data_IF_624799634877
#
_entry.id   IF_624799634877
#
_cell.length_a   1.000
_cell.length_b   1.000
_cell.length_c   1.000
_cell.angle_alpha   90.00
_cell.angle_beta   90.00
_cell.angle_gamma   90.00
#
_symmetry.space_group_name_H-M   'P 1'
#
loop_
_entity.id
_entity.type
_entity.pdbx_description
1 polymer ?
#
# COMPACT_ATOMS: atom_id res chain seq x y z
N UNK A 1 -10.76 16.73 36.27
CA UNK A 1 -10.07 16.27 35.26
C UNK A 1 -11.21 15.07 34.08
N UNK A 2 -12.22 15.63 34.37
CA UNK A 2 -13.21 14.37 33.50
C UNK A 2 -13.85 15.45 31.88
N UNK A 3 -13.27 16.41 32.18
CA UNK A 3 -14.14 17.63 31.26
C UNK A 3 -13.45 17.61 29.92
N UNK A 4 -12.24 16.90 29.78
CA UNK A 4 -11.33 16.93 28.37
C UNK A 4 -11.73 15.90 27.57
N UNK A 5 -12.24 14.83 27.74
CA UNK A 5 -12.77 13.55 26.87
C UNK A 5 -13.77 13.79 26.84
N UNK A 6 -15.13 14.49 27.16
CA UNK A 6 -16.03 14.93 26.85
C UNK A 6 -16.39 15.82 26.06
N UNK A 7 -15.36 16.64 25.65
CA UNK A 7 -15.10 18.13 25.29
C UNK A 7 -14.25 17.44 23.59
N UNK A 8 -13.20 16.56 23.71
CA UNK A 8 -13.04 15.69 22.31
C UNK A 8 -13.95 14.82 21.75
N UNK A 9 -14.72 13.88 22.14
CA UNK A 9 -16.05 13.32 21.85
C UNK A 9 -17.17 14.17 21.21
N UNK A 10 -17.63 15.64 21.63
CA UNK A 10 -18.56 16.73 21.50
C UNK A 10 -17.69 17.15 20.28
N UNK A 11 -16.45 17.48 20.01
CA UNK A 11 -15.93 18.01 18.92
C UNK A 11 -15.87 17.08 17.70
N UNK A 12 -15.78 15.97 18.07
CA UNK A 12 -15.87 15.03 16.74
C UNK A 12 -17.10 14.49 16.44
N UNK A 13 -17.99 14.98 17.56
CA UNK A 13 -19.27 15.04 17.09
C UNK A 13 -20.22 15.90 16.31
N UNK A 14 -19.28 17.23 16.75
CA UNK A 14 -20.10 18.61 16.06
C UNK A 14 -19.34 18.58 14.33
N UNK A 15 -17.90 18.24 14.19
CA UNK A 15 -17.30 18.34 13.07
C UNK A 15 -17.90 17.56 11.97
N UNK A 16 -18.68 17.44 12.28
CA UNK A 16 -19.56 16.32 10.98
C UNK A 16 -21.14 16.59 10.74
N UNK A 17 -21.02 18.08 11.33
CA UNK A 17 -22.90 18.10 10.60
C UNK A 17 -23.13 19.86 9.64
N UNK A 18 -21.90 20.08 9.69
CA UNK A 18 -22.28 21.10 8.23
C UNK A 18 -21.38 21.14 6.87
N UNK A 19 -22.59 21.00 6.11
CA UNK A 19 -22.20 21.33 4.54
C UNK A 19 -23.42 21.02 3.76
N UNK A 20 -24.22 21.41 2.82
CA UNK A 20 -25.06 21.14 2.08
C UNK A 20 -24.65 19.76 0.77
N UNK A 21 -23.58 19.91 0.96
CA UNK A 21 -22.81 18.26 0.52
C UNK A 21 -23.32 17.03 1.31
N UNK A 22 -22.81 17.29 2.77
CA UNK A 22 -23.31 16.97 3.85
C UNK A 22 -24.86 15.81 3.44
N UNK A 23 -26.04 16.24 2.93
CA UNK A 23 -26.60 15.46 2.81
C UNK A 23 -26.90 14.19 1.36
N UNK A 24 -25.74 14.69 0.30
CA UNK A 24 -25.55 13.50 -0.87
C UNK A 24 -24.59 12.54 0.08
N UNK A 25 -23.90 13.04 0.48
CA UNK A 25 -23.04 11.71 1.39
C UNK A 25 -23.56 11.10 2.38
N UNK A 26 -24.32 12.03 3.28
CA UNK A 26 -24.94 10.95 4.23
C UNK A 26 -26.47 9.89 3.36
N UNK A 27 -26.79 10.11 2.26
CA UNK A 27 -27.71 9.37 1.55
C UNK A 27 -27.19 8.27 1.07
N UNK A 28 -25.46 8.67 -0.01
CA UNK A 28 -24.42 7.49 -0.09
C UNK A 28 -23.96 6.80 0.88
N UNK A 29 -23.67 7.01 2.22
CA UNK A 29 -24.02 6.25 3.26
C UNK A 29 -24.39 5.61 3.72
N UNK A 30 -26.24 6.17 3.62
CA UNK A 30 -27.02 5.37 4.09
C UNK A 30 -27.53 4.23 3.27
N UNK A 31 -27.40 4.65 1.63
CA UNK A 31 -27.53 3.36 0.77
C UNK A 31 -26.33 1.90 0.92
N UNK A 32 -25.32 2.82 0.56
CA UNK A 32 -24.08 1.73 0.95
C UNK A 32 -23.92 0.94 2.42
N UNK A 33 -24.83 1.40 3.66
CA UNK A 33 -24.76 0.82 4.81
C UNK A 33 -25.98 0.17 4.92
N UNK A 34 -27.00 0.15 3.81
CA UNK A 34 -28.05 -0.70 3.82
C UNK A 34 -27.24 -1.81 2.81
N UNK A 35 -26.80 -1.69 1.73
CA UNK A 35 -26.58 -2.59 0.72
C UNK A 35 -25.82 -3.66 1.45
N UNK A 36 -24.89 -3.32 2.09
CA UNK A 36 -24.02 -4.14 2.67
C UNK A 36 -24.99 -5.09 3.99
N UNK A 37 -25.69 -4.14 4.68
CA UNK A 37 -26.59 -5.14 5.40
C UNK A 37 -27.45 -6.37 4.83
N UNK A 38 -27.48 -5.55 3.47
CA UNK A 38 -28.68 -6.82 2.54
C UNK A 38 -27.80 -7.92 2.24
N UNK A 39 -26.79 -7.39 2.26
CA UNK A 39 -25.44 -8.25 1.56
C UNK A 39 -24.76 -9.08 2.61
N UNK A 40 -25.09 -9.23 3.96
CA UNK A 40 -24.22 -9.61 4.92
C UNK A 40 -24.09 -11.09 4.67
N UNK A 41 -25.29 -12.16 4.45
CA UNK A 41 -24.88 -13.00 4.07
C UNK A 41 -24.19 -14.11 3.27
N UNK A 42 -23.53 -13.10 2.75
CA UNK A 42 -23.04 -13.27 1.19
C UNK A 42 -21.73 -13.86 1.63
N UNK A 43 -20.72 -14.28 0.86
CA UNK A 43 -19.22 -14.59 1.64
C UNK A 43 -18.76 -13.49 0.77
N UNK A 44 -17.14 -13.47 0.98
CA UNK A 44 -16.97 -11.63 0.05
C UNK A 44 -15.84 -12.19 -0.78
N UNK A 45 -16.30 -13.52 -1.62
CA UNK A 45 -16.02 -14.27 -2.53
C UNK A 45 -17.47 -14.05 -3.97
N UNK A 46 -18.56 -14.07 -3.10
CA UNK A 46 -19.62 -13.70 -4.33
C UNK A 46 -19.91 -12.72 -4.06
N UNK A 47 -19.52 -11.71 -2.85
CA UNK A 47 -20.04 -9.87 -2.90
C UNK A 47 -18.72 -9.34 -4.48
N UNK A 48 -17.60 -10.41 -4.27
CA UNK A 48 -16.58 -9.71 -5.72
C UNK A 48 -16.92 -9.59 -7.69
N UNK A 49 -18.23 -10.18 -7.15
CA UNK A 49 -18.62 -9.85 -8.59
C UNK A 49 -20.49 -9.55 -8.42
N UNK A 50 -20.53 -8.95 -7.63
CA UNK A 50 -21.80 -8.03 -7.86
C UNK A 50 -21.65 -6.93 -7.90
N UNK A 51 -22.16 -6.40 -9.11
CA UNK A 51 -21.86 -4.95 -9.41
C UNK A 51 -22.89 -3.81 -8.92
N UNK A 52 -23.91 -4.37 -8.67
CA UNK A 52 -24.80 -3.22 -7.98
C UNK A 52 -24.08 -2.76 -6.70
N UNK A 53 -23.49 -3.95 -5.54
CA UNK A 53 -22.54 -3.40 -4.62
C UNK A 53 -21.96 -2.39 -4.70
N UNK A 54 -20.84 -3.26 -5.89
CA UNK A 54 -19.54 -2.08 -6.24
C UNK A 54 -19.86 -0.70 -7.09
N UNK A 55 -21.12 -0.67 -8.21
CA UNK A 55 -21.68 0.61 -8.09
C UNK A 55 -21.53 1.67 -7.17
N UNK A 56 -21.82 1.44 -6.07
CA UNK A 56 -21.82 2.29 -5.05
C UNK A 56 -20.31 2.44 -3.90
N UNK A 57 -19.84 1.85 -4.19
CA UNK A 57 -18.49 2.30 -3.90
C UNK A 57 -17.75 2.70 -5.14
N UNK A 58 -18.27 2.26 -6.00
CA UNK A 58 -17.91 3.07 -7.56
C UNK A 58 -18.14 4.78 -7.34
N UNK A 59 -19.06 5.11 -6.99
CA UNK A 59 -19.75 6.82 -6.49
C UNK A 59 -19.20 7.59 -5.82
N UNK A 60 -18.25 6.77 -4.88
CA UNK A 60 -17.53 7.62 -3.50
C UNK A 60 -16.35 7.76 -4.62
N UNK A 61 -15.92 7.42 -5.62
CA UNK A 61 -14.71 8.08 -6.13
C UNK A 61 -14.85 9.27 -7.41
N UNK A 62 -14.18 10.16 -7.36
CA UNK A 62 -13.74 11.14 -8.68
C UNK A 62 -13.17 10.47 -9.66
N UNK A 63 -13.45 9.14 -10.34
CA UNK A 63 -12.97 9.13 -11.15
C UNK A 63 -12.83 10.19 -12.47
N UNK A 64 -11.86 9.83 -13.76
CA UNK A 64 -11.82 11.13 -14.86
C UNK A 64 -12.19 10.57 -15.79
N UNK A 65 -13.09 10.97 -16.57
CA UNK A 65 -14.29 10.43 -17.03
C UNK A 65 -13.32 9.93 -19.14
N UNK A 66 -12.46 11.00 -18.60
CA UNK A 66 -12.15 10.24 -20.25
C UNK A 66 -10.37 9.63 -19.96
N UNK A 67 -10.03 9.34 -19.05
CA UNK A 67 -8.90 8.36 -18.51
C UNK A 67 -9.01 6.98 -18.09
N UNK A 68 -9.00 5.90 -18.03
CA UNK A 68 -9.55 4.71 -17.37
C UNK A 68 -8.10 4.62 -16.93
N UNK A 69 -7.94 4.89 -15.70
CA UNK A 69 -6.70 4.42 -14.41
C UNK A 69 -6.63 3.26 -14.21
N UNK A 70 -5.32 2.31 -14.85
CA UNK A 70 -5.09 1.36 -14.60
C UNK A 70 -3.83 1.16 -13.70
N UNK A 71 -3.32 2.11 -13.27
CA UNK A 71 -2.00 2.22 -12.62
C UNK A 71 -2.23 2.63 -11.28
N UNK A 72 -3.10 2.18 -10.23
CA UNK A 72 -3.28 2.47 -8.72
C UNK A 72 -2.19 1.64 -8.08
N UNK A 73 -1.18 0.55 -8.51
CA UNK A 73 -0.23 0.63 -7.68
C UNK A 73 1.28 1.51 -7.71
N UNK A 74 0.70 2.57 -8.59
CA UNK A 74 1.61 3.81 -8.44
C UNK A 74 1.24 4.88 -7.20
N UNK A 75 -0.03 5.06 -7.16
CA UNK A 75 -0.77 6.05 -6.15
C UNK A 75 -2.21 5.77 -6.73
N UNK A 76 -3.04 5.91 -5.88
CA UNK A 76 -4.51 5.71 -6.06
C UNK A 76 -5.18 6.53 -5.94
N UNK A 77 -6.65 6.61 -6.14
CA UNK A 77 -7.17 8.15 -5.89
C UNK A 77 -7.86 7.81 -4.71
N UNK A 78 -7.71 9.33 -3.77
CA UNK A 78 -8.50 9.30 -2.48
C UNK A 78 -10.01 8.81 -2.84
N UNK A 79 -11.22 8.59 -1.98
CA UNK A 79 -12.58 8.63 -2.46
C UNK A 79 -12.72 10.05 -1.27
N UNK A 80 -13.96 10.77 -2.24
CA UNK A 80 -14.33 11.80 -2.21
C UNK A 80 -14.20 12.45 -1.12
N UNK A 81 -14.82 11.56 0.01
CA UNK A 81 -14.54 12.18 1.64
C UNK A 81 -13.64 12.07 2.16
N UNK A 82 -12.33 11.41 2.00
CA UNK A 82 -10.94 12.05 2.44
C UNK A 82 -10.33 12.97 1.46
N UNK A 83 -10.83 13.53 0.40
CA UNK A 83 -10.47 15.03 -0.27
C UNK A 83 -11.22 15.63 0.22
N UNK A 84 -12.34 15.78 1.00
CA UNK A 84 -13.09 16.56 1.64
C UNK A 84 -12.81 17.08 2.98
N UNK A 85 -12.12 16.31 3.17
CA UNK A 85 -11.54 15.59 4.86
C UNK A 85 -10.65 17.04 4.64
N UNK A 86 -9.62 16.61 3.71
CA UNK A 86 -8.35 17.10 3.31
C UNK A 86 -8.57 18.61 3.48
N UNK A 87 -9.82 18.83 2.41
CA UNK A 87 -10.08 20.40 2.00
C UNK A 87 -10.21 21.06 3.24
N UNK A 88 -11.14 20.67 4.31
CA UNK A 88 -11.49 21.09 4.79
C UNK A 88 -10.70 21.39 6.14
N UNK A 89 -9.69 20.19 6.57
CA UNK A 89 -8.71 20.51 7.49
C UNK A 89 -7.66 21.90 6.83
N UNK A 90 -7.34 21.59 5.75
CA UNK A 90 -6.40 22.86 4.83
C UNK A 90 -7.15 24.38 5.35
N UNK A 91 -8.42 24.72 5.05
CA UNK A 91 -9.10 25.82 5.53
C UNK A 91 -8.98 26.02 7.00
N UNK A 92 -9.25 24.84 7.58
CA UNK A 92 -9.73 25.51 9.12
C UNK A 92 -8.00 25.57 9.44
N UNK A 93 -6.67 25.31 9.17
CA UNK A 93 -5.45 25.37 9.38
C UNK A 93 -5.35 26.83 9.07
N UNK A 94 -5.87 27.56 7.94
CA UNK A 94 -5.34 28.87 7.40
C UNK A 94 -6.17 29.57 7.74
N UNK A 95 -7.18 29.53 9.02
CA UNK A 95 -7.87 30.33 9.80
C UNK A 95 -6.63 30.78 10.89
N UNK A 96 -5.70 29.94 11.21
CA UNK A 96 -5.19 30.74 12.46
C UNK A 96 -3.70 30.05 12.27
N UNK A 97 -2.86 29.51 11.70
CA UNK A 97 -1.66 28.69 11.10
C UNK A 97 -1.21 27.81 12.28
N UNK A 98 -0.40 28.71 13.06
CA UNK A 98 0.23 28.21 14.69
C UNK A 98 -0.43 27.22 15.11
N UNK A 99 -1.58 28.22 15.57
CA UNK A 99 -2.67 28.24 16.85
C UNK A 99 -3.14 26.29 15.95
N UNK A 100 -4.34 26.38 14.90
CA UNK A 100 -4.90 25.58 14.55
C UNK A 100 -3.82 24.20 14.26
N UNK A 101 -2.70 24.20 13.70
CA UNK A 101 -1.81 23.34 13.52
C UNK A 101 -1.55 22.46 14.64
N UNK A 102 -1.00 23.15 15.56
CA UNK A 102 -0.06 22.85 16.71
C UNK A 102 -0.94 22.43 18.16
N UNK A 103 -2.29 23.43 18.30
CA UNK A 103 -2.90 22.99 19.06
C UNK A 103 -4.38 22.08 19.24
N UNK A 104 -4.36 22.28 18.18
CA UNK A 104 -5.96 21.26 17.97
C UNK A 104 -5.65 20.04 16.73
N UNK A 105 -5.07 20.49 15.34
CA UNK A 105 -4.73 19.57 14.52
C UNK A 105 -3.23 18.24 14.88
N UNK A 106 -2.57 18.71 15.50
CA UNK A 106 -1.47 17.59 16.05
C UNK A 106 -1.88 17.05 17.41
N UNK A 107 -3.12 17.60 17.89
CA UNK A 107 -3.68 16.44 19.09
C UNK A 107 -4.36 15.59 18.46
N UNK A 108 -4.89 15.78 17.07
CA UNK A 108 -5.38 14.76 16.21
C UNK A 108 -4.83 12.91 16.07
N UNK A 109 -2.90 13.24 16.01
CA UNK A 109 -2.79 11.95 15.40
C UNK A 109 -2.87 11.03 16.47
N UNK A 110 -2.87 11.41 17.95
CA UNK A 110 -3.01 10.27 18.84
C UNK A 110 -3.98 9.05 18.22
N UNK A 111 -5.63 9.65 18.09
CA UNK A 111 -6.74 8.95 17.76
C UNK A 111 -6.54 8.72 16.27
N UNK A 112 -6.11 9.11 15.47
CA UNK A 112 -5.23 8.62 13.87
C UNK A 112 -4.71 6.99 14.09
N UNK A 113 -3.64 7.70 15.05
CA UNK A 113 -2.18 6.39 15.27
C UNK A 113 -3.49 4.80 15.86
N UNK A 114 -4.21 5.29 16.34
CA UNK A 114 -5.17 3.88 17.20
C UNK A 114 -5.88 3.03 16.14
N UNK A 115 -6.52 4.17 15.09
CA UNK A 115 -7.57 3.83 13.96
C UNK A 115 -6.20 2.79 12.75
N UNK A 116 -4.91 3.16 12.90
CA UNK A 116 -3.94 2.69 11.74
C UNK A 116 -3.48 1.79 12.68
N UNK A 117 -3.41 1.63 14.00
CA UNK A 117 -3.01 0.43 14.64
C UNK A 117 -4.07 -0.56 14.52
N UNK A 118 -5.25 -0.13 14.69
CA UNK A 118 -6.32 -1.32 14.60
C UNK A 118 -6.43 -2.06 13.74
N UNK A 119 -6.42 -1.01 12.20
CA UNK A 119 -5.91 -1.75 10.91
C UNK A 119 -5.60 -2.28 10.92
N UNK A 120 -4.10 -2.30 11.09
CA UNK A 120 -2.89 -2.97 11.36
C UNK A 120 -2.76 -4.45 12.43
N UNK A 121 -3.26 -4.74 13.13
CA UNK A 121 -3.67 -5.31 14.07
C UNK A 121 -2.45 -5.08 15.67
N UNK A 122 -1.74 -3.70 15.36
CA UNK A 122 -0.38 -3.55 16.07
C UNK A 122 -1.15 -2.87 17.65
N UNK A 123 0.06 -2.62 18.48
CA UNK A 123 -0.66 -1.65 19.51
C UNK A 123 -0.17 -0.62 19.28
N UNK A 124 -1.19 0.62 19.42
CA UNK A 124 -0.77 2.22 19.15
C UNK A 124 0.64 2.81 19.19
N UNK A 125 1.00 2.45 20.42
CA UNK A 125 3.17 2.45 20.43
C UNK A 125 4.17 1.54 19.48
N UNK A 126 3.76 1.04 18.88
CA UNK A 126 4.35 0.43 17.89
C UNK A 126 4.43 1.17 16.17
N UNK A 127 3.37 2.41 16.08
CA UNK A 127 2.98 2.74 14.62
C UNK A 127 3.12 4.15 14.90
N UNK A 128 4.26 4.18 13.89
CA UNK A 128 4.34 5.42 13.78
C UNK A 128 3.71 6.35 12.20
N UNK A 129 3.18 7.78 12.06
CA UNK A 129 2.73 7.86 10.77
C UNK A 129 3.89 8.95 9.75
N UNK A 130 3.80 8.72 8.74
CA UNK A 130 5.11 8.89 7.70
C UNK A 130 4.55 9.40 5.95
N UNK A 131 5.28 9.90 5.50
CA UNK A 131 4.83 10.28 4.34
C UNK A 131 4.41 9.25 3.27
N UNK A 132 5.53 8.45 3.44
CA UNK A 132 5.00 7.16 2.40
C UNK A 132 5.92 5.83 2.72
N UNK A 133 5.97 4.68 1.95
CA UNK A 133 7.02 3.77 2.86
C UNK A 133 8.52 4.20 2.28
N UNK A 134 9.20 4.55 1.81
CA UNK A 134 10.45 5.53 1.63
C UNK A 134 10.87 5.94 2.21
N UNK A 135 10.20 6.67 3.23
CA UNK A 135 10.60 7.29 4.33
C UNK A 135 10.71 6.36 5.36
N UNK A 136 9.55 5.47 5.50
CA UNK A 136 9.24 4.60 6.63
C UNK A 136 10.24 3.48 6.79
N UNK A 137 10.60 2.96 5.37
CA UNK A 137 11.48 2.57 5.42
C UNK A 137 13.21 2.62 5.32
N UNK A 138 13.35 3.64 4.82
CA UNK A 138 14.48 4.27 4.91
C UNK A 138 15.33 4.86 6.44
N UNK A 139 13.86 4.96 7.34
CA UNK A 139 14.30 5.44 8.45
C UNK A 139 14.74 4.22 9.51
N UNK A 140 14.13 2.62 9.10
CA UNK A 140 14.61 1.56 9.48
C UNK A 140 16.10 1.23 8.96
N UNK A 141 16.30 1.37 7.72
CA UNK A 141 17.66 0.90 6.64
C UNK A 141 18.85 2.30 7.21
N UNK A 142 18.25 3.04 7.48
CA UNK A 142 19.85 4.11 7.69
C UNK A 142 19.81 4.46 9.80
N UNK A 143 18.70 3.70 10.21
CA UNK A 143 18.92 4.26 11.83
C UNK A 143 19.04 2.78 11.90
N UNK A 144 19.81 1.72 11.43
CA UNK A 144 20.20 0.21 12.02
C UNK A 144 21.54 0.65 12.37
N UNK A 145 22.11 -0.30 13.36
CA UNK A 145 23.50 0.29 14.28
C UNK A 145 24.60 -0.92 13.39
N UNK A 146 23.97 -1.31 11.93
CA UNK A 146 24.90 -2.24 11.36
C UNK A 146 26.39 -1.55 10.86
N UNK A 147 27.52 -2.51 11.15
CA UNK A 147 28.84 -2.45 10.72
C UNK A 147 29.35 -2.78 9.63
N UNK A 148 30.29 -2.13 9.07
CA UNK A 148 31.20 -2.79 7.65
C UNK A 148 31.31 -4.06 8.21
N UNK A 149 30.80 -4.98 6.70
CA UNK A 149 31.18 -5.98 6.73
C UNK A 149 29.80 -6.86 7.04
N UNK A 150 28.75 -6.12 7.92
CA UNK A 150 27.28 -6.93 7.87
C UNK A 150 26.65 -7.33 6.78
N UNK A 151 26.09 -8.13 6.83
CA UNK A 151 25.17 -8.36 5.71
C UNK A 151 24.16 -8.18 5.52
N UNK A 152 23.51 -7.60 4.57
CA UNK A 152 22.15 -7.45 4.50
C UNK A 152 21.81 -8.18 3.00
N UNK A 153 20.60 -9.19 3.07
CA UNK A 153 19.47 -9.79 2.06
C UNK A 153 18.59 -9.32 1.66
N UNK A 154 18.62 -9.24 0.20
CA UNK A 154 17.51 -8.89 -0.65
C UNK A 154 17.01 -9.19 -2.02
N UNK A 155 16.37 -8.65 -2.61
CA UNK A 155 16.01 -9.03 -4.16
C UNK A 155 16.29 -8.01 -4.58
N UNK A 156 17.04 -8.86 -6.40
CA UNK A 156 17.03 -7.48 -7.32
C UNK A 156 15.57 -6.89 -7.99
N UNK A 157 14.37 -7.82 -7.24
CA UNK A 157 13.23 -7.61 -7.55
C UNK A 157 12.64 -6.73 -6.58
N UNK A 158 13.02 -5.90 -5.87
CA UNK A 158 12.68 -5.14 -4.73
C UNK A 158 12.46 -3.31 -5.36
N UNK A 159 11.94 -2.87 -5.01
CA UNK A 159 11.49 -1.81 -5.24
C UNK A 159 12.83 -0.55 -5.19
N UNK A 160 13.51 0.52 -6.02
CA UNK A 160 14.37 0.69 -6.44
C UNK A 160 14.87 1.60 -5.50
N UNK A 161 14.05 2.23 -4.40
CA UNK A 161 14.60 3.37 -3.63
C UNK A 161 14.90 2.12 -2.24
N UNK A 162 14.40 1.40 -2.02
CA UNK A 162 14.98 0.18 -1.16
C UNK A 162 16.88 0.08 -1.20
N UNK A 163 16.30 -0.78 -2.77
CA UNK A 163 17.93 -1.23 -3.69
C UNK A 163 18.74 0.18 -3.02
N UNK A 164 18.22 1.46 -3.65
CA UNK A 164 19.29 2.36 -3.69
C UNK A 164 19.78 2.71 -1.94
N UNK A 165 18.79 2.46 -1.51
CA UNK A 165 18.77 2.95 -0.02
C UNK A 165 20.25 1.88 0.69
N UNK A 166 19.93 0.44 0.13
CA UNK A 166 20.98 -0.49 1.05
C UNK A 166 22.13 -0.13 0.16
N UNK A 167 22.52 0.04 -1.13
CA UNK A 167 24.02 0.51 -1.77
C UNK A 167 24.45 1.72 -1.34
N UNK A 168 23.58 3.02 -0.91
CA UNK A 168 23.74 3.99 -0.40
C UNK A 168 24.69 3.48 0.85
N UNK A 169 23.81 2.67 2.00
CA UNK A 169 24.63 2.02 2.83
C UNK A 169 26.38 1.26 2.84
N UNK A 170 26.52 0.69 1.81
CA UNK A 170 27.47 -0.22 1.30
C UNK A 170 28.32 0.85 1.33
N UNK A 171 28.15 1.71 0.37
CA UNK A 171 29.26 2.75 0.19
C UNK A 171 29.91 3.48 1.09
N UNK A 172 28.96 3.92 2.16
CA UNK A 172 29.02 4.78 3.14
C UNK A 172 29.71 3.95 4.49
N UNK A 173 28.88 3.35 4.67
CA UNK A 173 29.67 2.26 6.03
C UNK A 173 29.96 1.28 6.02
N UNK A 174 30.08 0.81 4.63
CA UNK A 174 31.12 -0.63 4.62
C UNK A 174 30.22 -2.09 4.54
N UNK A 175 29.00 -2.22 4.98
CA UNK A 175 27.63 -2.86 4.51
C UNK A 175 28.36 -3.80 3.39
N UNK A 176 27.37 -5.43 3.44
CA UNK A 176 27.49 -6.16 1.99
C UNK A 176 25.99 -6.47 1.75
N UNK A 177 25.28 -5.84 0.72
CA UNK A 177 23.79 -6.06 0.29
C UNK A 177 24.15 -7.25 -1.13
N UNK A 178 23.45 -8.61 -0.69
CA UNK A 178 23.35 -9.34 -1.26
C UNK A 178 21.45 -9.45 -1.98
N UNK A 179 21.87 -9.52 -3.38
CA UNK A 179 20.41 -9.22 -3.94
C UNK A 179 20.33 -10.72 -4.45
N UNK A 180 19.21 -11.58 -4.23
CA UNK A 180 18.61 -12.57 -5.16
C UNK A 180 18.05 -11.97 -6.04
N UNK A 181 18.14 -12.97 -6.81
CA UNK A 181 17.26 -13.10 -8.82
C UNK A 181 16.48 -13.75 -8.66
N UNK A 182 15.19 -13.64 -8.53
CA UNK A 182 13.88 -14.80 -9.22
C UNK A 182 12.96 -14.44 -10.34
N UNK A 183 12.84 -15.79 -10.91
CA UNK A 183 12.39 -15.37 -11.96
C UNK A 183 10.54 -15.84 -11.86
N UNK A 184 9.55 -14.69 -12.04
CA UNK A 184 8.56 -14.87 -11.61
C UNK A 184 7.35 -15.09 -12.66
N UNK A 185 6.44 -15.71 -12.56
CA UNK A 185 5.61 -16.09 -10.96
C UNK A 185 6.55 -17.60 -10.60
N UNK A 186 6.77 -17.36 -9.47
CA UNK A 186 7.28 -18.72 -8.41
C UNK A 186 5.74 -19.09 -7.91
N UNK A 187 5.11 -20.44 -8.13
CA UNK A 187 4.34 -20.90 -7.71
C UNK A 187 4.32 -21.61 -6.51
N UNK A 188 5.61 -21.95 -5.91
CA UNK A 188 6.17 -22.47 -4.49
C UNK A 188 6.83 -21.58 -3.64
N UNK A 189 6.34 -21.53 -2.49
CA UNK A 189 6.66 -20.75 -1.48
C UNK A 189 8.20 -21.56 -0.95
N UNK A 190 7.89 -22.61 -0.79
CA UNK A 190 9.69 -23.60 0.09
C UNK A 190 10.64 -23.38 -0.96
N UNK A 191 10.15 -22.97 -2.24
CA UNK A 191 11.55 -22.27 -3.29
C UNK A 191 12.04 -20.86 -3.26
N UNK A 192 11.00 -20.16 -2.72
CA UNK A 192 11.54 -18.76 -2.20
C UNK A 192 12.13 -18.67 -0.50
N UNK A 193 11.51 -19.54 0.22
CA UNK A 193 12.09 -19.45 1.35
C UNK A 193 13.79 -20.34 1.65
N UNK A 194 13.89 -21.38 0.78
CA UNK A 194 14.95 -22.03 0.82
C UNK A 194 16.15 -21.16 -0.20
N UNK A 195 15.35 -20.38 -0.86
CA UNK A 195 16.77 -19.53 -1.91
C UNK A 195 17.04 -18.50 -0.78
N UNK A 196 16.25 -17.90 0.30
CA UNK A 196 16.63 -16.79 1.13
C UNK A 196 17.53 -17.55 2.07
N UNK A 197 17.13 -18.81 2.40
CA UNK A 197 17.82 -19.64 3.31
C UNK A 197 19.43 -20.16 3.15
N UNK A 198 19.47 -20.43 1.88
CA UNK A 198 21.11 -20.49 1.24
C UNK A 198 21.93 -19.41 1.16
N UNK A 199 20.96 -18.53 0.95
CA UNK A 199 21.97 -17.45 1.00
C UNK A 199 22.26 -16.37 2.09
N UNK A 200 21.78 -17.36 3.49
CA UNK A 200 22.34 -16.94 5.16
C UNK A 200 23.61 -16.64 5.31
N UNK A 201 24.74 -15.87 5.79
CA UNK A 201 25.99 -16.24 6.25
C UNK A 201 26.12 -16.12 8.12
N UNK A 202 27.21 -16.11 8.54
CA UNK A 202 27.41 -16.04 9.87
C UNK A 202 27.68 -14.12 10.13
N UNK A 203 27.29 -13.87 8.74
CA UNK A 203 27.46 -11.80 8.74
C UNK A 203 25.91 -11.45 8.48
N UNK A 204 25.01 -12.38 8.27
CA UNK A 204 23.79 -11.52 7.85
C UNK A 204 23.45 -11.42 9.17
N UNK A 205 22.59 -10.31 9.24
CA UNK A 205 21.94 -9.34 10.31
C UNK A 205 19.93 -8.92 9.90
N UNK A 206 19.93 -9.16 8.32
CA UNK A 206 18.59 -8.15 7.95
C UNK A 206 18.32 -8.97 7.19
N UNK A 207 16.86 -9.16 6.87
CA UNK A 207 16.66 -9.60 5.50
C UNK A 207 15.57 -8.80 5.15
N UNK A 208 15.69 -7.99 3.93
CA UNK A 208 14.31 -7.11 3.21
C UNK A 208 13.66 -7.86 2.64
N UNK A 209 12.31 -7.72 3.01
CA UNK A 209 11.25 -9.02 2.21
C UNK A 209 9.99 -7.90 1.51
N UNK A 210 10.03 -7.82 -0.18
CA UNK A 210 9.10 -6.94 -0.47
C UNK A 210 7.67 -7.93 -0.37
N UNK A 211 6.73 -7.41 -0.12
CA UNK A 211 5.31 -8.79 0.26
C UNK A 211 4.58 -8.57 -0.71
N UNK A 212 4.49 -7.62 -1.19
CA UNK A 212 4.10 -7.95 -3.05
C UNK A 212 4.97 -7.00 -3.66
N UNK A 213 5.45 -7.81 -4.74
CA UNK A 213 6.59 -7.30 -5.78
C UNK A 213 5.35 -6.84 -6.43
N UNK A 214 6.14 -5.47 -6.89
CA UNK A 214 5.01 -4.44 -7.80
C UNK A 214 4.95 -3.95 -8.77
N UNK A 215 6.33 -4.82 -9.77
CA UNK A 215 6.24 -5.27 -11.01
C UNK A 215 5.28 -6.21 -11.37
N UNK A 216 4.85 -7.05 -11.29
CA UNK A 216 4.47 -8.45 -11.65
C UNK A 216 3.20 -8.75 -10.26
N UNK A 217 2.91 -8.52 -9.53
CA UNK A 217 2.05 -8.97 -8.11
C UNK A 217 2.28 -9.84 -7.45
N UNK A 218 3.76 -10.24 -7.57
CA UNK A 218 4.03 -11.50 -7.16
C UNK A 218 3.85 -11.64 -5.36
N UNK A 219 3.00 -12.05 -4.51
CA UNK A 219 2.89 -12.17 -3.28
C UNK A 219 3.95 -13.07 -2.59
N UNK A 220 4.86 -12.54 -1.72
CA UNK A 220 5.95 -13.19 -1.14
C UNK A 220 5.29 -13.94 0.06
N UNK A 221 6.13 -15.12 0.78
CA UNK A 221 5.53 -15.96 1.94
C UNK A 221 6.27 -14.62 3.35
N UNK A 222 5.86 -13.83 3.40
CA UNK A 222 6.76 -13.01 4.35
C UNK A 222 6.50 -13.94 6.02
N UNK A 223 5.35 -14.60 6.14
CA UNK A 223 5.58 -15.32 7.39
C UNK A 223 6.68 -16.53 7.99
N UNK A 224 6.44 -17.33 6.51
CA UNK A 224 7.65 -18.39 6.37
C UNK A 224 8.95 -17.30 6.22
N UNK A 225 9.15 -16.66 5.78
CA UNK A 225 10.01 -15.94 5.36
C UNK A 225 11.00 -15.33 6.93
N UNK A 226 9.63 -14.71 7.81
CA UNK A 226 10.52 -14.04 8.79
C UNK A 226 10.86 -15.55 10.09
N UNK A 227 9.57 -16.24 9.91
CA UNK A 227 9.91 -17.82 10.91
C UNK A 227 11.43 -17.98 10.23
N UNK A 228 11.61 -18.67 9.33
CA UNK A 228 12.94 -18.61 8.91
C UNK A 228 14.33 -17.82 9.20
N UNK A 229 13.87 -16.43 8.96
CA UNK A 229 15.21 -15.53 9.57
C UNK A 229 14.81 -15.43 11.09
N UNK A 230 14.44 -15.93 11.94
CA UNK A 230 13.77 -16.16 13.25
C UNK A 230 14.80 -16.93 13.78
N UNK A 231 15.00 -18.39 13.51
CA UNK A 231 16.09 -19.52 13.45
C UNK A 231 16.83 -19.40 13.24
N UNK A 232 17.14 -18.38 12.77
CA UNK A 232 19.04 -17.48 12.68
C UNK A 232 19.17 -16.29 13.39
N UNK A 233 18.46 -16.03 13.96
CA UNK A 233 18.41 -15.03 14.78
C UNK A 233 18.79 -13.63 13.84
N UNK A 234 17.94 -13.55 12.77
CA UNK A 234 18.30 -12.70 11.84
C UNK A 234 17.22 -11.58 12.29
N UNK A 235 16.69 -10.53 11.97
CA UNK A 235 16.03 -9.19 11.84
C UNK A 235 15.83 -9.39 10.48
N UNK A 236 13.83 -8.40 10.48
CA UNK A 236 13.29 -8.82 9.29
C UNK A 236 12.56 -7.64 8.57
N UNK A 237 13.03 -6.60 7.58
CA UNK A 237 12.12 -5.64 7.44
C UNK A 237 11.41 -6.19 5.92
N UNK A 238 9.76 -5.48 6.12
CA UNK A 238 8.75 -6.17 5.39
C UNK A 238 8.65 -4.19 4.89
N UNK A 239 8.72 -4.50 3.14
CA UNK A 239 8.29 -3.59 2.79
C UNK A 239 6.84 -3.90 2.40
N UNK A 240 5.96 -3.39 2.75
CA UNK A 240 4.52 -3.62 2.32
C UNK A 240 3.66 -2.37 1.67
N UNK A 241 4.44 -1.71 0.79
CA UNK A 241 3.83 -0.33 0.35
C UNK A 241 2.55 -1.10 -0.95
N UNK A 242 2.50 -2.42 -1.37
CA UNK A 242 1.33 -2.74 -2.58
C UNK A 242 0.71 -3.88 -1.70
N UNK A 243 0.84 -4.20 -0.47
CA UNK A 243 0.27 -5.41 0.62
C UNK A 243 -1.06 -4.50 1.21
N UNK A 244 -0.16 -3.29 2.11
CA UNK A 244 -1.44 -2.67 3.07
C UNK A 244 -2.35 -2.00 2.16
N UNK A 245 -4.02 -2.55 2.75
CA UNK A 245 -4.84 -1.94 2.01
C UNK A 245 -5.42 -3.15 1.11
N UNK A 246 -4.53 -3.49 0.26
CA UNK A 246 -5.03 -4.54 -0.93
C UNK A 246 -5.24 -6.11 -0.02
N UNK A 247 -4.18 -6.40 0.46
CA UNK A 247 -4.23 -7.97 1.37
C UNK A 247 -5.06 -8.06 2.45
N UNK A 248 -6.09 -8.35 2.70
CA UNK A 248 -6.13 -8.97 4.40
C UNK A 248 -5.48 -9.53 5.19
N UNK A 249 -4.70 -8.66 5.77
CA UNK A 249 -3.53 -9.29 7.04
C UNK A 249 -3.06 -8.58 7.90
N UNK A 250 -2.49 -8.93 9.20
CA UNK A 250 -2.10 -8.01 10.03
C UNK A 250 -0.79 -8.20 10.49
N UNK A 251 -0.21 -6.95 10.61
CA UNK A 251 1.28 -6.26 10.36
C UNK A 251 1.51 -7.39 11.89
N UNK A 252 1.16 -7.77 13.09
CA UNK A 252 1.52 -8.39 14.46
C UNK A 252 1.83 -9.38 13.79
N UNK A 253 1.02 -10.27 13.09
CA UNK A 253 0.80 -11.98 12.43
C UNK A 253 2.02 -11.97 11.52
N UNK A 254 2.27 -11.43 10.78
CA UNK A 254 3.74 -11.81 9.99
C UNK A 254 4.86 -11.92 10.31
N UNK A 255 5.02 -11.37 11.51
CA UNK A 255 6.56 -11.98 12.80
C UNK A 255 7.42 -11.58 12.17
N UNK A 256 7.30 -9.81 11.33
CA UNK A 256 8.44 -9.11 10.95
C UNK A 256 8.77 -8.29 12.41
N UNK A 257 9.90 -8.05 11.82
CA UNK A 257 10.38 -6.73 13.18
C UNK A 257 10.01 -5.39 12.33
N UNK A 258 10.49 -5.36 11.36
CA UNK A 258 10.26 -3.89 11.08
C UNK A 258 8.92 -4.19 9.83
N UNK A 259 8.15 -3.00 9.36
CA UNK A 259 7.04 -2.81 8.49
C UNK A 259 6.86 -1.71 8.06
N UNK A 260 7.34 -1.17 6.24
CA UNK A 260 6.64 0.45 6.16
C UNK A 260 5.79 0.02 4.61
N UNK A 261 4.66 1.15 5.02
CA UNK A 261 3.62 1.10 3.80
C UNK A 261 3.64 2.63 3.28
N UNK A 262 3.03 2.79 2.13
CA UNK A 262 2.43 3.60 1.86
C UNK A 262 0.86 3.58 1.50
N UNK A 263 0.32 4.80 2.72
CA UNK A 263 -1.38 4.75 2.83
C UNK A 263 -2.25 5.36 1.11
N UNK A 264 -1.53 5.99 0.40
CA UNK A 264 -2.07 6.55 -0.46
C UNK A 264 -2.24 5.68 -2.17
N UNK A 265 -1.35 4.32 -1.99
CA UNK A 265 -1.77 2.96 -2.84
C UNK A 265 -3.20 2.61 -2.59
N UNK A 266 -2.95 1.16 -2.22
CA UNK A 266 -4.44 0.60 -2.06
C UNK A 266 -5.62 1.30 -0.71
N UNK A 267 -4.73 1.80 0.19
CA UNK A 267 -5.91 2.33 1.11
C UNK A 267 -6.52 3.30 0.90
N UNK A 268 -6.13 4.06 -0.43
CA UNK A 268 -6.65 5.60 -0.68
C UNK A 268 -6.55 6.63 -0.07
N UNK A 269 -5.67 6.09 0.99
CA UNK A 269 -5.67 7.14 1.86
C UNK A 269 -4.90 8.83 1.41
N UNK A 270 -4.66 9.80 1.54
CA UNK A 270 -4.14 10.87 1.00
C UNK A 270 -2.77 10.96 0.56
N UNK A 271 -2.11 12.00 -0.65
CA UNK A 271 -1.35 11.62 -0.88
C UNK A 271 -0.19 12.32 -0.52
N UNK A 272 1.03 11.85 0.01
CA UNK A 272 2.02 11.88 1.26
C UNK A 272 1.59 11.38 2.34
N UNK A 273 1.10 10.23 2.23
CA UNK A 273 0.83 9.36 3.84
C UNK A 273 1.52 8.05 3.95
N UNK A 274 1.96 7.77 4.85
CA UNK A 274 2.42 6.42 5.13
C UNK A 274 2.63 6.09 6.52
N UNK A 275 3.01 4.98 6.56
CA UNK A 275 2.86 4.42 8.41
C UNK A 275 4.26 3.64 8.46
N UNK A 276 4.77 3.57 9.25
CA UNK A 276 6.32 2.73 10.10
C UNK A 276 5.66 1.89 11.14
N UNK A 277 5.80 1.12 11.32
CA UNK A 277 5.48 0.44 12.07
C UNK A 277 7.16 -0.86 12.75
N UNK A 278 6.92 -0.48 14.04
CA UNK A 278 8.19 -1.07 14.40
C UNK A 278 7.66 -2.14 15.95
N UNK A 279 8.48 -2.86 15.83
CA UNK A 279 8.24 -4.24 17.38
C UNK A 279 9.08 -3.67 18.61
N UNK A 280 7.99 -3.28 19.08
CA UNK A 280 7.57 -2.53 20.70
C UNK A 280 9.74 -2.17 20.80
N UNK A 281 9.94 -3.67 21.24
CA UNK A 281 11.89 -4.02 21.82
C UNK A 281 12.70 -3.21 20.94
N UNK A 282 12.17 -3.62 19.85
CA UNK A 282 13.10 -2.71 18.47
C UNK A 282 13.57 -1.00 18.21
N UNK A 283 12.30 -0.35 19.16
CA UNK A 283 12.10 0.95 18.41
C UNK A 283 13.31 1.59 19.21
N UNK A 284 13.72 1.43 20.79
CA UNK A 284 15.34 2.17 20.96
C UNK A 284 16.27 2.06 19.78
N UNK A 285 16.38 0.71 19.14
CA UNK A 285 17.31 0.23 18.81
C UNK A 285 17.79 1.33 17.36
N UNK A 286 17.04 1.91 16.88
CA UNK A 286 16.50 2.50 15.57
C UNK A 286 17.18 4.17 16.05
N UNK A 287 18.22 5.05 15.36
CA UNK A 287 18.22 6.28 15.20
C UNK A 287 17.17 6.71 14.03
N UNK A 288 16.37 7.95 14.63
CA UNK A 288 15.83 8.56 13.82
C UNK A 288 16.06 9.09 12.65
N UNK A 289 15.70 9.25 11.29
CA UNK A 289 16.02 9.84 10.24
C UNK A 289 16.45 11.06 10.23
N UNK A 290 15.02 11.89 10.87
CA UNK A 290 15.17 13.65 11.24
C UNK A 290 15.99 13.65 12.44
N UNK A 291 16.39 14.30 12.98
CA UNK A 291 17.06 14.77 14.18
C UNK A 291 15.68 14.71 15.28
N UNK A 292 16.53 14.12 16.85
CA UNK A 292 15.30 14.08 17.41
C UNK A 292 16.22 14.42 19.12
N UNK A 293 15.74 14.68 20.09
CA UNK A 293 16.07 15.25 21.49
C UNK A 293 16.70 13.98 22.20
N UNK A 294 15.64 12.96 21.83
CA UNK A 294 15.79 11.54 22.59
C UNK A 294 15.76 10.54 21.93
N UNK A 295 16.95 10.29 20.65
CA UNK A 295 17.20 9.75 19.65
C UNK A 295 17.42 8.45 19.93
N UNK A 296 17.40 7.75 21.08
CA UNK A 296 17.40 6.39 21.82
C UNK A 296 16.49 6.18 22.96
N UNK A 297 15.39 6.58 22.45
CA UNK A 297 14.09 6.43 23.21
C UNK A 297 13.11 4.71 22.96
N UNK A 298 12.64 4.97 23.61
CA UNK A 298 11.62 3.92 22.92
C UNK A 298 10.07 4.64 22.81
N UNK A 299 10.24 5.60 22.62
CA UNK A 299 8.67 6.05 22.18
C UNK A 299 8.86 6.36 21.00
N UNK A 300 8.00 5.46 20.07
CA UNK A 300 7.69 5.76 18.01
C UNK A 300 7.53 6.99 18.01
N UNK A 301 6.90 7.93 18.57
CA UNK A 301 6.81 9.37 17.82
C UNK A 301 8.20 9.95 17.69
N UNK A 302 9.74 9.41 18.13
CA UNK A 302 10.47 10.04 17.82
C UNK A 302 10.89 10.01 16.25
N UNK A 303 9.97 9.43 15.66
CA UNK A 303 10.19 9.14 14.28
C UNK A 303 9.49 9.84 13.37
N UNK A 304 8.67 10.43 14.28
CA UNK A 304 7.57 11.66 13.40
C UNK A 304 7.86 13.16 13.97
N UNK A 305 9.54 13.67 14.01
CA UNK A 305 9.26 14.99 14.31
C UNK A 305 10.06 15.46 12.96
N UNK A 306 9.22 15.92 12.42
CA UNK A 306 9.47 16.47 11.09
C UNK A 306 9.21 18.30 11.05
N UNK A 307 8.74 18.83 11.78
CA UNK A 307 8.53 20.12 12.18
C UNK A 307 7.43 20.35 11.63
N UNK A 308 7.54 21.62 10.85
CA UNK A 308 6.22 22.11 9.97
C UNK A 308 5.57 21.14 9.07
N UNK A 309 4.50 20.69 8.82
CA UNK A 309 4.23 19.47 7.83
C UNK A 309 2.54 20.29 7.24
N UNK A 310 2.09 19.19 6.09
CA UNK A 310 0.74 18.67 6.45
C UNK A 310 0.08 18.43 7.03
N UNK A 311 -0.38 19.13 8.35
CA UNK A 311 -1.39 18.27 9.25
C UNK A 311 -2.81 17.84 8.58
N UNK A 312 -3.38 18.77 7.35
CA UNK A 312 -4.47 17.85 6.48
C UNK A 312 -4.79 16.77 6.02
N UNK A 313 -3.44 16.66 5.49
CA UNK A 313 -2.95 15.09 5.16
C UNK A 313 -3.19 13.77 6.00
N UNK A 314 -2.95 14.71 6.86
CA UNK A 314 -2.55 13.38 8.17
C UNK A 314 -3.95 13.05 8.65
N UNK A 315 -4.81 14.54 8.88
CA UNK A 315 -6.22 14.07 9.35
C UNK A 315 -6.99 13.48 8.29
N UNK A 316 -6.94 13.58 7.41
CA UNK A 316 -7.47 12.82 5.94
C UNK A 316 -7.55 11.00 5.82
N UNK A 317 -6.15 11.09 6.63
CA UNK A 317 -5.76 9.02 6.92
C UNK A 317 -6.93 8.59 7.35
N UNK A 318 -7.65 9.24 8.22
CA UNK A 318 -8.86 8.78 9.23
C UNK A 318 -9.88 8.47 8.11
N UNK A 319 -10.89 9.35 7.69
CA UNK A 319 -11.46 8.91 6.56
C UNK A 319 -11.35 7.74 5.35
N UNK A 320 -9.71 7.70 5.19
CA UNK A 320 -9.35 6.41 4.44
C UNK A 320 -9.94 5.27 4.89
N UNK A 321 -9.40 5.32 6.26
CA UNK A 321 -9.42 4.27 7.41
C UNK A 321 -10.65 4.16 6.80
N UNK A 322 -11.81 4.80 7.88
CA UNK A 322 -13.18 4.20 8.09
C UNK A 322 -13.62 4.32 6.83
N UNK A 323 -13.27 4.63 5.28
CA UNK A 323 -14.37 4.12 3.85
C UNK A 323 -13.49 2.72 4.00
N UNK A 324 -12.65 2.61 4.00
CA UNK A 324 -11.77 1.05 4.00
C UNK A 324 -12.40 0.08 4.60
N UNK A 325 -12.63 0.38 6.24
CA UNK A 325 -13.11 -0.51 6.91
C UNK A 325 -14.68 -0.57 6.73
N UNK A 326 -15.52 -0.11 6.13
CA UNK A 326 -17.26 0.21 5.74
C UNK A 326 -16.85 -1.06 4.68
N UNK A 327 -16.50 -0.72 3.56
CA UNK A 327 -16.01 -1.81 2.73
C UNK A 327 -16.14 -3.33 3.64
N UNK A 328 -14.52 -2.94 4.28
CA UNK A 328 -14.15 -4.65 4.51
C UNK A 328 -12.88 -5.00 4.02
N UNK A 329 -11.82 -5.41 4.73
CA UNK A 329 -10.07 -5.66 4.04
C UNK A 329 -10.74 -6.62 3.11
N UNK A 330 -11.56 -8.11 3.70
CA UNK A 330 -11.59 -8.95 2.52
C UNK A 330 -12.43 -8.48 1.76
N UNK A 331 -13.26 -8.27 1.80
CA UNK A 331 -14.24 -7.79 0.33
C UNK A 331 -13.62 -7.54 -0.39
N UNK A 332 -12.46 -6.22 -0.22
CA UNK A 332 -11.81 -5.18 -1.13
C UNK A 332 -10.69 -5.97 -1.42
N UNK A 333 -10.09 -6.94 -0.66
CA UNK A 333 -8.95 -7.73 -1.59
C UNK A 333 -9.91 -9.32 -2.15
N UNK A 334 -10.87 -9.71 -2.07
CA UNK A 334 -11.60 -10.64 -3.50
C UNK A 334 -11.99 -9.45 -4.40
N UNK A 335 -12.49 -8.69 -4.53
CA UNK A 335 -13.17 -7.78 -5.15
C UNK A 335 -11.92 -7.40 -6.42
N UNK A 336 -10.52 -6.69 -5.84
CA UNK A 336 -9.73 -6.33 -6.79
C UNK A 336 -8.96 -7.91 -7.26
N UNK A 337 -8.69 -9.13 -6.73
CA UNK A 337 -8.55 -9.96 -7.29
C UNK A 337 -9.37 -10.36 -8.42
N UNK A 338 -10.86 -10.74 -8.18
CA UNK A 338 -11.93 -10.66 -9.71
C UNK A 338 -11.54 -9.91 -10.30
N UNK A 339 -11.46 -8.41 -10.27
CA UNK A 339 -10.87 -7.56 -10.98
C UNK A 339 -9.81 -7.62 -12.01
N UNK A 340 -8.81 -8.46 -10.96
CA UNK A 340 -7.74 -8.96 -11.77
C UNK A 340 -7.65 -10.24 -12.79
N UNK A 341 -8.19 -11.26 -12.58
CA UNK A 341 -8.45 -12.08 -12.86
C UNK A 341 -9.42 -11.74 -13.92
N UNK A 342 -10.79 -11.19 -14.16
CA UNK A 342 -12.11 -11.13 -15.21
C UNK A 342 -10.71 -10.43 -16.24
N UNK A 343 -10.17 -9.80 -16.29
CA UNK A 343 -9.42 -9.26 -17.51
C UNK A 343 -8.33 -10.46 -18.18
N UNK A 344 -7.41 -10.57 -17.10
CA UNK A 344 -6.45 -11.56 -17.47
C UNK A 344 -7.27 -12.97 -18.04
N UNK A 345 -7.91 -13.58 -17.54
CA UNK A 345 -8.29 -14.50 -18.21
C UNK A 345 -8.88 -14.23 -19.40
N UNK A 346 -9.40 -13.61 -19.99
CA UNK A 346 -9.64 -13.28 -21.23
C UNK A 346 -8.96 -13.20 -22.35
N UNK A 347 -7.65 -12.54 -21.41
CA UNK A 347 -6.44 -11.55 -22.50
C UNK A 347 -5.11 -13.24 -22.75
N UNK A 348 -5.31 -13.73 -21.72
CA UNK A 348 -4.24 -14.83 -22.34
C UNK A 348 -4.42 -16.13 -23.19
N UNK A 349 -5.77 -16.23 -23.50
CA UNK A 349 -6.43 -16.86 -24.78
C UNK A 349 -5.98 -16.27 -26.13
N UNK A 350 -5.28 -14.76 -26.33
CA UNK A 350 -5.11 -13.84 -27.09
C UNK A 350 -3.62 -14.90 -27.73
N UNK A 351 -3.56 -15.14 -29.48
CA UNK A 351 -2.33 -15.44 -29.88
C UNK A 351 -1.25 -14.27 -29.36
N UNK A 352 -0.21 -14.35 -28.76
CA UNK A 352 0.91 -13.37 -28.78
C UNK A 352 1.03 -12.66 -27.57
N UNK A 353 -0.05 -13.15 -26.87
CA UNK A 353 -0.05 -12.05 -25.36
C UNK A 353 0.16 -13.51 -24.43
N UNK A 354 1.06 -12.66 -22.78
CA UNK A 354 1.52 -13.37 -22.43
C UNK A 354 0.81 -12.44 -20.74
N UNK A 355 0.96 -13.40 -20.02
CA UNK A 355 0.71 -13.27 -18.43
C UNK A 355 1.69 -13.73 -17.47
N UNK A 356 2.55 -12.35 -16.96
CA UNK A 356 3.89 -13.05 -16.05
C UNK A 356 3.21 -12.52 -14.31
N UNK A 357 1.94 -12.76 -14.19
CA UNK A 357 1.85 -13.23 -12.54
C UNK A 357 0.89 -14.41 -12.55
N UNK A 358 1.08 -14.89 -11.78
CA UNK A 358 0.21 -16.24 -11.23
C UNK A 358 -1.45 -15.78 -11.11
N UNK A 359 -2.36 -16.99 -11.35
CA UNK A 359 -3.53 -17.13 -11.34
C UNK A 359 -4.08 -17.46 -9.62
N UNK A 360 -3.21 -18.04 -9.06
CA UNK A 360 -3.45 -18.41 -7.78
C UNK A 360 -3.79 -17.55 -6.53
N UNK A 361 -4.30 -17.69 -6.03
CA UNK A 361 -4.69 -17.15 -4.85
C UNK A 361 -3.58 -16.22 -3.53
N UNK A 362 -2.77 -17.51 -3.98
CA UNK A 362 -1.78 -17.26 -2.47
C UNK A 362 -0.83 -16.57 -3.29
N UNK A 363 -0.19 -16.23 -4.53
CA UNK A 363 0.58 -15.63 -4.76
C UNK A 363 0.64 -14.81 -5.86
N UNK A 364 -0.57 -13.88 -5.98
CA UNK A 364 -1.06 -13.31 -6.57
C UNK A 364 -2.40 -12.28 -6.28
N UNK A 365 -2.47 -11.16 -6.14
CA UNK A 365 -3.89 -9.92 -5.98
C UNK A 365 -4.44 -9.22 -6.79
N UNK A 366 -4.08 -8.25 -6.69
CA UNK A 366 -4.50 -6.87 -7.94
C UNK A 366 -3.80 -6.71 -8.63
N UNK A 367 -2.68 -6.51 -8.93
CA UNK A 367 -1.03 -6.47 -9.80
C UNK A 367 -0.57 -7.56 -10.51
N UNK A 368 -0.48 -7.07 -11.56
CA UNK A 368 -0.44 -8.06 -12.77
C UNK A 368 0.29 -7.64 -14.08
N UNK A 369 0.92 -8.28 -14.80
CA UNK A 369 2.42 -8.04 -15.92
C UNK A 369 1.46 -8.83 -16.80
N UNK A 370 1.69 -7.92 -17.76
CA UNK A 370 1.13 -8.56 -19.65
C UNK A 370 2.03 -8.39 -20.27
N UNK A 371 2.18 -9.20 -21.63
CA UNK A 371 2.88 -8.29 -22.30
C UNK A 371 2.54 -9.00 -23.95
N UNK A 372 2.90 -7.87 -25.02
CA UNK A 372 2.61 -8.91 -26.10
C UNK A 372 3.99 -8.64 -27.09
N UNK A 373 3.82 -10.46 -27.98
CA UNK A 373 5.27 -10.86 -28.59
C UNK A 373 5.50 -9.61 -29.38
N UNK A 374 6.85 -9.37 -29.34
CA UNK A 374 6.86 -7.97 -31.16
C UNK A 374 6.59 -6.88 -30.28
N UNK A 375 6.57 -6.75 -28.63
CA UNK A 375 6.24 -5.21 -28.26
C UNK A 375 6.94 -4.66 -27.40
N UNK A 376 7.58 -3.62 -26.60
CA UNK A 376 8.30 -3.35 -25.77
C UNK A 376 7.30 -2.96 -25.07
N UNK A 377 7.23 -3.10 -23.57
CA UNK A 377 6.70 -2.19 -22.57
C UNK A 377 6.18 -1.14 -22.85
N UNK A 378 7.19 -0.28 -23.47
CA UNK A 378 6.89 1.21 -23.81
C UNK A 378 5.88 1.30 -24.94
N UNK A 379 5.89 0.34 -26.03
CA UNK A 379 5.09 0.53 -27.55
C UNK A 379 3.91 0.19 -26.64
N UNK A 380 3.59 -1.00 -25.93
CA UNK A 380 2.10 -1.73 -25.30
C UNK A 380 1.45 -0.62 -24.56
N UNK A 381 2.48 0.59 -23.45
CA UNK A 381 1.76 1.64 -23.11
C UNK A 381 1.24 2.64 -23.49
N UNK A 382 2.35 2.79 -24.46
CA UNK A 382 1.67 4.11 -25.21
C UNK A 382 0.46 3.83 -26.09
N UNK A 383 1.09 2.48 -26.51
CA UNK A 383 -0.65 2.02 -27.43
C UNK A 383 -1.85 2.19 -26.31
N UNK A 384 -1.78 1.75 -25.74
CA UNK A 384 -3.18 1.49 -24.62
C UNK A 384 -3.55 3.22 -24.47
N UNK A 385 -2.14 3.96 -24.40
CA UNK A 385 -2.55 5.20 -23.64
C UNK A 385 -3.36 6.02 -24.59
N UNK A 386 -2.07 6.40 -25.87
CA UNK A 386 -2.86 6.92 -27.09
C UNK A 386 -4.17 7.11 -28.06
N UNK A 387 -4.46 5.16 -27.72
CA UNK A 387 -5.33 5.14 -28.70
C UNK A 387 -7.12 5.08 -27.81
N UNK A 388 -6.76 4.46 -26.63
CA UNK A 388 -7.56 3.94 -26.04
C UNK A 388 -8.12 4.67 -24.60
N UNK A 389 -7.14 5.55 -24.35
CA UNK A 389 -6.93 6.50 -23.05
C UNK A 389 -7.05 5.73 -21.72
N UNK A 390 -6.41 4.35 -21.81
CA UNK A 390 -6.13 4.11 -20.52
C UNK A 390 -4.72 3.88 -20.19
N UNK A 391 -4.47 4.44 -18.77
CA UNK A 391 -3.04 4.58 -18.31
C UNK A 391 -2.83 3.73 -17.56
N UNK A 392 -1.57 3.06 -17.83
CA UNK A 392 -0.50 2.13 -17.14
C UNK A 392 0.50 2.19 -16.85
N UNK A 393 1.37 1.14 -17.16
CA UNK A 393 2.80 1.41 -16.68
C UNK A 393 3.63 0.86 -17.32
N UNK A 394 4.72 0.76 -18.48
CA UNK A 394 5.54 0.18 -19.25
C UNK A 394 6.99 -0.41 -17.88
N UNK A 395 6.75 -1.89 -17.53
CA UNK A 395 7.88 -1.90 -16.85
C UNK A 395 9.02 -2.64 -17.36
N UNK A 396 10.21 -2.67 -17.42
CA UNK A 396 11.39 -2.75 -17.88
C UNK A 396 12.65 -2.84 -16.40
N UNK A 397 13.16 -4.08 -15.74
CA UNK A 397 13.67 -3.80 -14.41
C UNK A 397 13.94 -5.35 -14.47
N UNK A 398 15.44 -5.75 -14.46
CA UNK A 398 16.08 -6.88 -14.35
C UNK A 398 15.41 -7.66 -15.24
N UNK A 399 15.27 -9.11 -15.04
CA UNK A 399 14.34 -9.95 -15.68
C UNK A 399 12.72 -9.58 -15.85
N UNK A 400 12.26 -8.51 -15.82
CA UNK A 400 10.82 -8.67 -15.77
C UNK A 400 10.89 -7.30 -17.14
N UNK A 401 10.08 -7.92 -17.83
CA UNK A 401 9.33 -7.09 -18.83
C UNK A 401 8.19 -7.10 -19.30
N UNK A 402 7.30 -6.22 -18.70
CA UNK A 402 5.77 -6.04 -19.16
C UNK A 402 5.08 -4.91 -19.34
N UNK A 403 3.87 -4.55 -19.56
CA UNK A 403 2.95 -3.44 -19.23
C UNK A 403 2.41 -3.78 -17.78
N UNK A 404 2.56 -3.32 -16.40
CA UNK A 404 1.48 -3.20 -15.29
C UNK A 404 0.23 -2.99 -15.87
N UNK A 405 -1.00 -3.63 -15.20
CA UNK A 405 -2.15 -3.33 -14.77
C UNK A 405 -2.71 -3.49 -13.40
N UNK A 406 -2.94 -2.39 -13.24
CA UNK A 406 -3.42 -2.37 -11.15
C UNK A 406 -4.64 -1.77 -11.07
N UNK A 407 -5.99 -2.57 -11.74
CA UNK A 407 -7.67 -2.05 -11.37
C UNK A 407 -7.64 -1.47 -10.00
N UNK A 408 -8.64 -1.02 -8.96
CA UNK A 408 -8.95 -1.15 -8.27
C UNK A 408 -10.30 -1.28 -7.84
N UNK A 409 -10.65 -0.73 -6.68
CA UNK A 409 -12.35 -0.57 -6.19
C UNK A 409 -13.36 0.08 -6.98
N UNK A 410 -12.95 0.89 -7.50
CA UNK A 410 -13.92 1.52 -8.30
C UNK A 410 -13.27 1.30 -9.83
N UNK A 411 -12.46 0.94 -9.94
CA UNK A 411 -12.47 0.49 -11.54
C UNK A 411 -13.97 -0.67 -12.07
N UNK A 412 -14.78 -0.06 -13.01
CA UNK A 412 -15.34 -0.96 -13.65
C UNK A 412 -15.53 -1.88 -14.70
N UNK A 413 -16.39 -2.88 -14.53
CA UNK A 413 -15.95 -4.15 -15.65
C UNK A 413 -15.86 -3.59 -17.10
N UNK A 414 -16.81 -2.72 -17.77
CA UNK A 414 -16.69 -2.10 -18.94
C UNK A 414 -15.37 -1.05 -19.17
N UNK A 415 -14.74 -0.81 -18.27
CA UNK A 415 -13.26 -0.31 -18.45
C UNK A 415 -12.36 -1.51 -18.29
N UNK A 416 -12.49 -2.66 -17.97
CA UNK A 416 -11.58 -4.24 -18.10
C UNK A 416 -12.19 -4.60 -19.41
N UNK A 417 -13.39 -4.59 -19.73
CA UNK A 417 -13.78 -5.05 -21.48
C UNK A 417 -13.21 -3.88 -22.51
N UNK A 418 -13.23 -2.55 -22.27
CA UNK A 418 -12.03 -2.07 -23.33
C UNK A 418 -10.86 -2.31 -22.93
N UNK A 419 -10.14 -3.05 -21.84
CA UNK A 419 -8.91 -3.31 -22.20
C UNK A 419 -8.17 -4.42 -22.62
N UNK A 420 -9.36 -5.57 -22.67
CA UNK A 420 -9.33 -6.73 -23.27
C UNK A 420 -9.51 -6.16 -24.51
N UNK A 421 -10.55 -5.54 -25.02
CA UNK A 421 -10.87 -5.05 -26.36
C UNK A 421 -8.95 -4.82 -26.87
N UNK A 422 -8.91 -3.77 -26.29
CA UNK A 422 -7.22 -3.03 -26.58
C UNK A 422 -6.63 -3.59 -26.75
N UNK A 423 -6.19 -4.67 -25.76
CA UNK A 423 -5.20 -5.47 -25.89
C UNK A 423 -5.32 -6.52 -27.16
N UNK A 424 -6.21 -6.92 -27.67
CA UNK A 424 -6.48 -7.84 -28.64
C UNK A 424 -6.72 -6.95 -30.46
N UNK A 425 -6.76 -6.04 -29.78
CA UNK A 425 -6.99 -5.36 -31.20
C UNK A 425 -5.13 -4.84 -31.51
N UNK A 426 -4.70 -4.75 -30.25
CA UNK A 426 -2.97 -4.42 -30.62
C UNK A 426 -2.40 -5.83 -31.26
N UNK A 427 -2.68 -6.99 -30.65
CA UNK A 427 -1.87 -8.10 -30.33
C UNK A 427 -2.27 -8.83 -32.19
N UNK A 428 -3.25 -8.65 -32.70
CA UNK A 428 -3.89 -8.73 -34.04
C UNK A 428 -3.19 -8.08 -35.17
N UNK A 429 -2.26 -7.17 -34.80
CA UNK A 429 -2.09 -6.06 -35.49
C UNK A 429 -0.38 -6.34 -36.14
N UNK A 430 0.14 -7.13 -35.14
CA UNK A 430 1.19 -7.39 -35.10
C UNK A 430 1.59 -8.96 -35.54
#
# INVERSE_FOLDING_TARGET
MSNRRNFIQKLGLAAGAFSANSLFHQAHAAEFQHLSLQKEALSPFEIAADEDYWSVVQQGYTASPNIINLNNGGVSPSPRIVQEAVERYNKLSNEGPSYFMWRILDQGREPLRYKLAQLAGADPEEVAINRNATEALNTVIFGLNLKAGDEVIGTKQDYPNMINALKQRSTRDGIVYNQLNFKFPIEDEDEIVAAFEKAITPKTKIILITHVINWIGQIMPVKKLCAMAKRHGIETIVDGAHSFGLLDFKVSELGCDYFGTSLHKFLSAPIGSGMLWIKKENIAKIWPLVCNDQPNSSDIRKFETLGTRSFPIEQGIGEAINFHTAIGSKRKEERIRYLKNYWASKVVTIPKVKIHTSFKPEFACGICGVSVDGMTPAELDSALFSKYKIHTVGIVWENVSCVRITPHVYTRIEDLDKLVYAIGAIASKK
#
